data_IF_994940352601
#
_entry.id   IF_994940352601
#
_cell.length_a   1.000
_cell.length_b   1.000
_cell.length_c   1.000
_cell.angle_alpha   90.00
_cell.angle_beta   90.00
_cell.angle_gamma   90.00
#
_symmetry.space_group_name_H-M   'P 1'
#
loop_
_entity.id
_entity.type
_entity.pdbx_description
1 polymer ?
#
# COMPACT_ATOMS: atom_id res chain seq x y z
N UNK A 1 -2.55 25.72 28.38
CA UNK A 1 -3.39 26.59 28.14
C UNK A 1 -4.69 25.35 28.56
N UNK A 2 -6.00 26.02 28.69
CA UNK A 2 -6.77 25.17 29.40
C UNK A 2 -7.56 24.52 28.16
N UNK A 3 -7.47 23.42 27.90
CA UNK A 3 -7.88 22.60 26.70
C UNK A 3 -8.45 21.30 26.79
N UNK A 4 -9.51 21.19 26.17
CA UNK A 4 -10.39 19.71 26.01
C UNK A 4 -8.92 18.65 25.78
N UNK A 5 -8.90 17.72 26.73
CA UNK A 5 -7.69 16.87 26.73
C UNK A 5 -7.95 15.30 26.74
N UNK A 6 -7.92 14.53 26.47
CA UNK A 6 -8.22 12.94 27.13
C UNK A 6 -7.84 12.73 28.75
N UNK A 7 -9.10 12.23 29.69
CA UNK A 7 -8.90 11.69 31.12
C UNK A 7 -9.09 9.99 30.36
N UNK A 8 -8.15 9.66 31.30
CA UNK A 8 -7.85 7.52 31.71
C UNK A 8 -7.98 7.43 33.00
N UNK A 9 -9.52 6.76 33.08
CA UNK A 9 -10.13 5.93 34.69
C UNK A 9 -8.91 4.59 34.63
N UNK A 10 -8.02 5.25 35.27
CA UNK A 10 -6.94 3.87 35.92
C UNK A 10 -8.09 2.69 36.23
N UNK A 11 -8.73 3.00 37.50
CA UNK A 11 -9.64 2.14 37.72
C UNK A 11 -10.19 0.96 37.22
N UNK A 12 -10.51 1.63 36.19
CA UNK A 12 -11.50 1.01 35.20
C UNK A 12 -10.85 0.40 33.90
N UNK A 13 -9.34 0.94 33.48
CA UNK A 13 -8.41 0.47 32.63
C UNK A 13 -7.87 -1.19 33.51
N UNK A 14 -7.95 -1.71 32.33
CA UNK A 14 -7.58 -3.25 32.24
C UNK A 14 -6.12 -3.46 31.97
N UNK A 15 -5.80 -2.33 31.02
CA UNK A 15 -4.61 -2.68 30.33
C UNK A 15 -4.15 -3.26 28.82
N UNK A 16 -5.34 -3.44 28.21
CA UNK A 16 -5.37 -4.21 27.17
C UNK A 16 -4.58 -3.02 25.83
N UNK A 17 -4.40 -2.40 26.63
CA UNK A 17 -3.27 -1.53 25.00
C UNK A 17 -3.49 -1.40 23.64
N UNK A 18 -5.55 -1.57 23.71
CA UNK A 18 -5.95 -1.14 22.16
C UNK A 18 -5.89 0.57 21.96
N UNK A 19 -6.28 1.65 23.19
CA UNK A 19 -6.34 3.35 23.06
C UNK A 19 -4.75 3.66 22.93
N UNK A 20 -3.63 2.61 23.01
CA UNK A 20 -2.08 3.03 22.73
C UNK A 20 -1.87 3.02 21.48
N UNK A 21 -2.41 1.63 21.05
CA UNK A 21 -2.22 1.53 19.42
C UNK A 21 -3.09 2.30 17.94
N UNK A 22 -4.42 2.68 19.21
CA UNK A 22 -5.23 3.92 18.29
C UNK A 22 -5.06 5.26 18.25
N UNK A 23 -3.79 5.80 19.08
CA UNK A 23 -3.66 6.84 18.87
C UNK A 23 -2.41 7.00 17.84
N UNK A 24 -3.14 8.12 16.96
CA UNK A 24 -1.97 8.07 15.84
C UNK A 24 -0.84 9.26 16.60
N UNK A 25 -0.89 9.68 17.41
CA UNK A 25 -0.04 11.11 17.54
C UNK A 25 1.14 10.20 18.33
N UNK A 26 0.60 8.79 19.13
CA UNK A 26 1.43 8.49 20.14
C UNK A 26 1.57 9.10 21.72
N UNK A 27 0.40 9.45 21.66
CA UNK A 27 0.20 10.54 22.97
C UNK A 27 0.05 9.36 24.63
N UNK A 28 -0.80 8.07 24.43
CA UNK A 28 -0.79 7.24 24.83
C UNK A 28 0.10 6.22 25.11
N UNK A 29 0.40 5.49 26.24
CA UNK A 29 1.20 4.59 26.45
C UNK A 29 1.07 3.77 27.83
N UNK A 30 1.38 2.28 27.81
CA UNK A 30 0.76 1.71 28.83
C UNK A 30 2.17 1.47 29.91
N UNK A 31 1.98 1.85 31.20
CA UNK A 31 2.63 2.10 32.22
C UNK A 31 2.21 1.86 33.16
N UNK A 32 2.89 0.43 34.10
CA UNK A 32 2.70 -0.30 35.40
C UNK A 32 1.11 -1.11 34.83
N UNK A 33 1.07 -1.50 33.75
CA UNK A 33 0.01 -2.35 33.15
C UNK A 33 -0.95 -1.63 32.94
N UNK A 34 -1.56 -0.18 32.91
CA UNK A 34 -2.12 0.49 32.57
C UNK A 34 -2.33 1.64 31.60
N UNK A 35 -2.95 2.30 31.24
CA UNK A 35 -2.89 3.44 29.73
C UNK A 35 -2.74 4.41 30.65
N UNK A 36 -1.83 4.94 30.19
CA UNK A 36 -1.73 6.90 30.85
C UNK A 36 -1.42 7.40 29.87
N UNK A 37 -1.94 8.78 30.03
CA UNK A 37 -1.91 9.98 28.70
C UNK A 37 0.07 10.41 28.90
N UNK A 38 1.35 9.48 28.51
CA UNK A 38 2.40 10.04 29.38
C UNK A 38 3.08 11.20 27.87
N UNK A 39 2.40 11.89 27.24
CA UNK A 39 3.25 12.63 25.93
C UNK A 39 1.81 13.65 26.32
N UNK A 40 1.33 14.73 27.00
CA UNK A 40 0.21 15.85 26.67
C UNK A 40 -0.03 16.87 25.55
N UNK A 41 1.33 17.26 25.14
CA UNK A 41 1.28 17.80 24.06
C UNK A 41 0.87 17.09 22.69
N UNK A 42 1.48 15.71 23.07
CA UNK A 42 1.09 15.28 21.53
C UNK A 42 -0.76 14.89 21.38
N UNK A 43 -1.46 14.94 22.35
CA UNK A 43 -2.63 14.96 22.43
C UNK A 43 -3.57 15.94 21.92
N UNK A 44 -3.74 15.74 20.46
CA UNK A 44 -4.84 16.58 19.77
C UNK A 44 -6.55 16.67 20.86
N UNK A 45 -6.63 16.25 21.45
CA UNK A 45 -8.16 16.09 22.15
C UNK A 45 -9.67 15.35 21.00
N UNK A 46 -8.74 15.07 19.73
CA UNK A 46 -9.48 14.82 18.95
C UNK A 46 -10.56 13.30 19.11
N UNK A 47 -9.82 12.56 20.30
CA UNK A 47 -10.77 11.59 21.04
C UNK A 47 -10.50 10.25 20.35
N UNK A 48 -9.82 9.60 19.72
CA UNK A 48 -10.22 8.59 18.48
C UNK A 48 -9.88 6.79 19.31
N UNK A 49 -9.17 7.33 20.61
CA UNK A 49 -9.60 6.20 21.79
C UNK A 49 -10.59 6.07 22.04
N UNK A 50 -11.06 6.43 22.39
CA UNK A 50 -12.49 6.83 22.85
C UNK A 50 -13.35 5.49 22.53
N UNK A 51 -13.71 5.19 21.62
CA UNK A 51 -14.83 3.97 20.83
C UNK A 51 -13.90 2.75 20.93
N UNK A 52 -12.53 2.64 20.72
CA UNK A 52 -11.60 1.60 20.93
C UNK A 52 -11.33 0.96 22.16
N UNK A 53 -11.99 1.89 23.60
CA UNK A 53 -11.80 1.27 24.75
C UNK A 53 -13.40 0.81 25.22
N UNK A 54 -12.74 -0.77 25.47
CA UNK A 54 -13.50 -1.57 25.67
C UNK A 54 -14.32 -1.59 26.71
N UNK A 55 -13.43 -1.22 28.16
CA UNK A 55 -14.41 -0.80 29.18
C UNK A 55 -14.52 0.46 29.46
N UNK A 56 -14.62 1.54 28.80
CA UNK A 56 -15.30 2.55 28.82
C UNK A 56 -14.17 3.29 29.60
N UNK A 57 -13.32 3.47 29.90
CA UNK A 57 -12.25 3.69 30.75
C UNK A 57 -11.79 5.27 30.36
N UNK A 58 -11.84 5.83 29.31
CA UNK A 58 -11.73 7.48 28.33
C UNK A 58 -12.47 8.16 28.30
N UNK A 59 -12.33 9.31 28.66
CA UNK A 59 -12.55 10.58 28.42
C UNK A 59 -12.45 11.70 28.51
N UNK A 60 -12.92 12.55 27.78
CA UNK A 60 -12.75 13.86 27.40
C UNK A 60 -12.88 14.79 29.06
N UNK A 61 -11.92 15.65 29.29
CA UNK A 61 -11.74 16.74 30.75
C UNK A 61 -11.31 18.24 29.88
N UNK A 62 -11.83 19.18 30.69
CA UNK A 62 -11.16 20.07 30.64
C UNK A 62 -10.32 20.71 31.58
N UNK A 63 -8.47 20.62 31.70
CA UNK A 63 -7.91 20.83 32.42
C UNK A 63 -6.78 21.98 31.65
N UNK A 64 -5.75 22.46 32.73
CA UNK A 64 -4.59 22.92 31.98
C UNK A 64 -3.86 21.74 31.40
N UNK A 65 -3.43 22.17 30.48
CA UNK A 65 -2.49 21.32 29.50
C UNK A 65 -1.69 22.06 28.61
N UNK A 66 -0.28 21.24 28.09
CA UNK A 66 0.55 21.72 27.10
C UNK A 66 -0.41 22.44 25.62
N UNK A 67 -0.02 23.20 24.77
CA UNK A 67 -0.80 22.92 23.51
C UNK A 67 -0.32 22.09 23.25
N UNK A 68 -1.07 21.43 21.78
CA UNK A 68 -0.81 20.26 20.87
C UNK A 68 0.46 20.66 20.03
N UNK A 69 1.68 20.24 19.95
CA UNK A 69 2.74 20.22 19.30
C UNK A 69 2.75 18.91 18.15
N UNK A 70 2.51 19.50 16.96
CA UNK A 70 2.20 18.64 15.35
C UNK A 70 3.78 18.28 15.17
N UNK A 71 4.95 19.17 15.48
CA UNK A 71 5.95 19.21 14.62
C UNK A 71 6.87 17.69 15.50
N UNK A 72 6.46 17.67 16.92
CA UNK A 72 6.94 17.03 17.87
C UNK A 72 6.68 15.57 18.03
N UNK A 73 5.30 15.69 17.24
CA UNK A 73 4.89 14.01 16.79
C UNK A 73 5.41 13.49 15.55
N UNK A 74 5.43 14.35 14.77
CA UNK A 74 5.86 14.47 13.46
C UNK A 74 7.45 13.66 13.39
N UNK A 75 8.58 14.54 14.33
CA UNK A 75 9.62 14.31 14.61
C UNK A 75 9.60 12.89 15.86
N UNK A 76 8.95 12.58 16.09
CA UNK A 76 8.62 11.44 17.27
C UNK A 76 8.66 10.15 15.98
N UNK A 77 7.70 10.27 15.42
CA UNK A 77 7.14 9.28 14.03
C UNK A 77 8.70 8.94 13.57
N UNK A 78 9.12 9.95 13.10
CA UNK A 78 10.21 9.90 12.32
C UNK A 78 11.71 9.00 12.63
N UNK A 79 11.31 9.15 14.35
CA UNK A 79 12.67 8.54 14.67
C UNK A 79 12.57 7.06 15.43
N UNK A 80 11.36 6.83 15.53
CA UNK A 80 10.56 5.76 15.47
C UNK A 80 10.79 4.33 14.24
N UNK A 81 10.36 5.63 13.43
CA UNK A 81 10.59 4.43 12.09
C UNK A 81 12.45 4.41 11.92
N UNK A 82 13.46 5.19 11.93
CA UNK A 82 14.39 4.88 11.86
C UNK A 82 14.94 3.97 13.44
N UNK A 83 14.80 3.71 14.26
CA UNK A 83 14.93 3.08 15.04
C UNK A 83 14.47 1.22 15.05
N UNK A 84 13.17 1.42 14.25
CA UNK A 84 12.52 -0.15 14.18
C UNK A 84 13.34 -0.54 13.11
N UNK A 85 14.18 0.04 12.16
CA UNK A 85 15.22 -0.06 11.07
C UNK A 85 15.95 -0.54 11.56
N UNK A 86 16.43 -0.17 13.03
CA UNK A 86 18.35 -0.44 13.74
C UNK A 86 17.65 -2.11 14.33
N UNK A 87 17.02 -2.14 15.35
CA UNK A 87 16.44 -3.21 15.89
C UNK A 87 16.42 -4.50 14.84
N UNK A 88 15.48 -3.93 13.96
CA UNK A 88 15.68 -5.09 12.73
C UNK A 88 16.58 -5.65 12.35
N UNK A 89 17.94 -5.27 12.52
CA UNK A 89 19.09 -5.35 12.07
C UNK A 89 20.20 -6.43 13.00
N UNK A 90 20.23 -5.60 14.46
CA UNK A 90 20.31 -5.98 15.53
C UNK A 90 20.52 -7.68 15.61
N UNK A 91 18.94 -7.93 15.55
CA UNK A 91 18.40 -9.40 15.65
C UNK A 91 19.10 -10.43 14.75
N UNK A 92 19.32 -10.26 13.89
CA UNK A 92 19.67 -11.12 12.77
C UNK A 92 20.97 -11.16 12.70
N UNK A 93 21.86 -10.83 13.71
CA UNK A 93 23.06 -10.95 13.63
C UNK A 93 24.13 -11.68 14.57
N UNK A 94 23.28 -12.43 15.45
CA UNK A 94 23.19 -13.45 16.43
C UNK A 94 23.61 -15.15 15.86
N UNK A 95 22.51 -15.22 14.98
CA UNK A 95 22.21 -16.50 14.60
C UNK A 95 23.17 -17.40 13.21
N UNK A 96 24.16 -16.79 13.11
CA UNK A 96 24.72 -16.85 11.67
C UNK A 96 26.38 -17.23 11.81
N UNK A 97 26.28 -17.90 12.79
CA UNK A 97 27.32 -19.08 13.08
C UNK A 97 27.37 -20.35 13.19
N UNK A 98 26.97 -21.30 12.05
CA UNK A 98 27.67 -22.29 11.91
C UNK A 98 27.04 -23.09 10.73
N UNK A 99 27.31 -23.60 9.35
CA UNK A 99 27.40 -24.79 8.55
C UNK A 99 26.77 -24.72 7.32
N UNK A 100 27.83 -24.72 6.17
CA UNK A 100 27.26 -25.71 5.30
C UNK A 100 26.85 -24.86 3.97
N UNK A 101 27.34 -25.54 3.15
CA UNK A 101 27.31 -25.20 1.40
C UNK A 101 26.05 -25.57 0.99
N UNK A 102 24.86 -25.09 0.72
CA UNK A 102 23.76 -25.22 -0.23
C UNK A 102 22.77 -24.06 -0.79
N UNK A 103 22.57 -24.41 -1.52
CA UNK A 103 21.54 -23.63 -2.48
C UNK A 103 20.74 -22.34 -2.09
N UNK A 104 21.14 -21.34 -2.20
CA UNK A 104 20.79 -20.02 -1.85
C UNK A 104 19.40 -19.94 -1.77
N UNK A 105 18.24 -20.61 -0.92
CA UNK A 105 16.58 -20.14 -0.83
C UNK A 105 16.80 -19.22 -0.42
N UNK A 106 15.89 -18.31 -1.02
CA UNK A 106 15.64 -17.46 -0.57
C UNK A 106 14.46 -17.43 0.72
N UNK A 107 15.17 -17.31 1.95
CA UNK A 107 14.18 -17.02 3.24
C UNK A 107 13.27 -15.49 3.31
N UNK A 108 12.79 -14.89 2.22
CA UNK A 108 11.76 -13.97 2.53
C UNK A 108 10.69 -14.08 2.34
N UNK A 109 9.39 -13.24 2.46
CA UNK A 109 7.57 -13.54 2.60
C UNK A 109 7.67 -14.26 1.13
N UNK A 110 7.19 -14.60 0.35
CA UNK A 110 6.53 -14.95 -0.81
C UNK A 110 6.02 -13.53 -1.59
N UNK A 111 4.87 -13.12 -0.27
CA UNK A 111 4.65 -11.67 -0.86
C UNK A 111 5.89 -10.33 -1.23
N UNK A 112 7.00 -10.80 -1.15
CA UNK A 112 7.88 -9.56 -1.60
C UNK A 112 8.89 -10.07 -2.20
N UNK A 113 8.67 -11.54 -2.42
CA UNK A 113 9.81 -12.37 -3.47
C UNK A 113 9.47 -11.55 -4.27
N UNK A 114 10.01 -10.44 -5.29
CA UNK A 114 10.14 -10.29 -6.66
C UNK A 114 10.40 -11.42 -7.98
N UNK A 115 9.65 -11.47 -8.50
CA UNK A 115 9.52 -12.02 -9.67
C UNK A 115 9.08 -11.43 -10.97
N UNK A 116 9.00 -11.70 -11.71
CA UNK A 116 8.63 -11.65 -13.58
C UNK A 116 8.19 -12.48 -14.02
N UNK A 117 6.86 -12.68 -14.65
CA UNK A 117 6.52 -13.42 -15.35
C UNK A 117 6.67 -13.13 -17.26
N UNK A 118 8.05 -13.81 -17.56
CA UNK A 118 7.88 -14.25 -18.70
C UNK A 118 7.08 -14.14 -19.90
N UNK A 119 7.14 -13.21 -20.65
CA UNK A 119 6.19 -12.93 -22.42
C UNK A 119 5.77 -14.44 -23.14
N UNK A 120 6.43 -15.43 -22.60
CA UNK A 120 6.38 -17.01 -22.94
C UNK A 120 5.14 -17.36 -22.99
N UNK A 121 3.90 -16.95 -21.72
CA UNK A 121 2.68 -16.45 -21.93
C UNK A 121 1.61 -16.29 -23.28
N UNK A 122 2.68 -15.22 -24.04
CA UNK A 122 1.92 -14.64 -25.28
C UNK A 122 2.23 -15.45 -26.14
N UNK A 123 3.96 -15.68 -26.28
CA UNK A 123 4.28 -16.86 -27.53
C UNK A 123 3.24 -18.18 -27.61
N UNK A 124 3.11 -18.54 -26.51
CA UNK A 124 2.69 -20.17 -26.41
C UNK A 124 1.51 -19.70 -26.62
N UNK A 125 0.94 -18.65 -26.18
CA UNK A 125 -0.99 -18.43 -26.72
C UNK A 125 -0.91 -17.53 -28.41
N UNK A 126 0.11 -17.52 -28.96
CA UNK A 126 -0.14 -17.68 -30.28
C UNK A 126 -0.24 -18.72 -31.40
N UNK A 127 0.72 -19.48 -30.53
CA UNK A 127 1.33 -21.19 -31.14
C UNK A 127 -0.61 -21.66 -30.66
N UNK A 128 -1.21 -21.72 -29.51
CA UNK A 128 -2.85 -22.18 -29.35
C UNK A 128 -3.97 -21.93 -30.63
N UNK A 129 -3.67 -20.62 -30.47
CA UNK A 129 -4.64 -19.77 -30.86
C UNK A 129 -4.48 -20.16 -32.83
N UNK A 130 -3.44 -20.30 -33.44
CA UNK A 130 -2.78 -20.31 -34.38
C UNK A 130 -3.70 -22.03 -35.07
N UNK A 131 -3.00 -23.05 -33.93
CA UNK A 131 -3.51 -24.52 -34.53
C UNK A 131 -5.62 -24.50 -34.08
N UNK A 132 -6.02 -23.46 -33.51
CA UNK A 132 -7.34 -23.67 -33.75
C UNK A 132 -7.76 -23.00 -34.72
N UNK A 133 -7.49 -22.05 -35.48
CA UNK A 133 -7.83 -21.42 -36.46
C UNK A 133 -7.60 -22.76 -38.12
N UNK A 134 -6.99 -23.65 -37.91
CA UNK A 134 -6.59 -24.60 -38.71
C UNK A 134 -7.99 -25.47 -38.86
N UNK A 135 -8.85 -25.14 -37.71
CA UNK A 135 -9.50 -26.49 -38.07
C UNK A 135 -11.13 -25.99 -38.21
N UNK A 136 -11.63 -25.79 -39.61
CA UNK A 136 -12.98 -25.07 -39.84
C UNK A 136 -14.42 -25.70 -39.83
N UNK A 137 -14.10 -27.29 -39.22
CA UNK A 137 -15.04 -28.08 -39.50
C UNK A 137 -15.62 -28.69 -37.75
N UNK A 138 -15.10 -28.02 -37.05
CA UNK A 138 -15.34 -29.04 -35.45
C UNK A 138 -16.97 -28.00 -35.51
N UNK A 139 -17.84 -29.53 -34.55
CA UNK A 139 -18.91 -28.63 -34.06
C UNK A 139 -19.06 -27.48 -33.07
N UNK A 140 -19.80 -26.17 -33.24
CA UNK A 140 -19.64 -24.89 -32.66
C UNK A 140 -20.01 -25.52 -30.95
N UNK A 141 -19.28 -26.03 -29.94
CA UNK A 141 -19.03 -26.20 -28.71
C UNK A 141 -17.86 -25.48 -28.84
N UNK A 142 -17.49 -24.21 -28.98
CA UNK A 142 -16.15 -23.58 -28.28
C UNK A 142 -15.91 -23.71 -27.08
N UNK A 143 -15.24 -24.30 -26.34
CA UNK A 143 -14.76 -24.75 -25.38
C UNK A 143 -14.50 -23.71 -24.60
N UNK A 144 -15.16 -23.13 -23.87
CA UNK A 144 -14.54 -21.35 -23.00
C UNK A 144 -13.20 -21.13 -22.88
N UNK A 145 -13.21 -20.37 -23.58
CA UNK A 145 -11.74 -19.71 -23.29
C UNK A 145 -11.12 -19.21 -21.55
N UNK A 146 -10.87 -20.11 -20.93
CA UNK A 146 -10.02 -19.50 -19.94
C UNK A 146 -9.46 -18.16 -19.67
N UNK A 147 -10.19 -17.70 -19.20
CA UNK A 147 -9.26 -16.26 -19.01
C UNK A 147 -8.10 -15.99 -18.61
N UNK A 148 -7.20 -15.13 -19.07
CA UNK A 148 -5.43 -15.38 -18.69
C UNK A 148 -5.17 -14.34 -18.16
N UNK A 149 -4.77 -14.59 -17.15
CA UNK A 149 -3.67 -13.55 -16.36
C UNK A 149 -2.34 -12.77 -17.26
N UNK A 150 -2.99 -11.63 -16.97
CA UNK A 150 -2.01 -10.15 -17.42
C UNK A 150 -1.25 -9.83 -16.77
N UNK A 151 -1.07 -10.08 -15.51
CA UNK A 151 -0.28 -9.54 -14.37
C UNK A 151 1.21 -9.79 -14.82
N UNK A 152 2.32 -9.25 -15.21
CA UNK A 152 3.67 -9.42 -15.78
C UNK A 152 4.09 -9.55 -14.32
N UNK A 153 4.12 -9.01 -13.37
CA UNK A 153 5.29 -9.10 -12.23
C UNK A 153 4.35 -9.46 -10.32
N UNK A 154 5.83 -9.87 -10.02
CA UNK A 154 4.95 -9.40 -8.94
C UNK A 154 6.55 -9.58 -7.85
N UNK A 155 6.21 -7.94 -6.62
CA UNK A 155 4.97 -8.46 -6.02
C UNK A 155 4.07 -7.07 -6.92
N UNK A 156 2.61 -6.62 -6.80
CA UNK A 156 1.88 -6.07 -7.85
C UNK A 156 1.29 -4.70 -6.19
N UNK A 157 1.73 -4.61 -5.40
CA UNK A 157 1.38 -3.78 -4.26
C UNK A 157 2.33 -2.59 -4.22
N UNK A 158 2.02 -1.54 -4.08
CA UNK A 158 2.81 -0.10 -4.33
C UNK A 158 3.36 -0.29 -3.17
N UNK A 159 3.07 -0.53 -1.48
CA UNK A 159 4.03 -1.08 -0.39
C UNK A 159 4.78 -1.71 -1.15
N UNK A 160 4.85 -2.70 -1.27
CA UNK A 160 5.79 -4.29 -1.15
C UNK A 160 6.65 -4.17 -3.01
N UNK A 161 6.29 -3.69 -3.37
CA UNK A 161 7.32 -3.18 -4.94
C UNK A 161 8.79 -2.85 -4.68
N UNK A 162 9.84 -3.34 -4.93
CA UNK A 162 11.06 -2.90 -4.92
C UNK A 162 11.06 -1.05 -6.26
N UNK A 163 11.79 -0.15 -5.56
CA UNK A 163 11.81 1.31 -6.41
C UNK A 163 12.28 1.10 -7.71
N UNK A 164 13.77 0.19 -7.55
CA UNK A 164 14.10 0.30 -8.49
C UNK A 164 14.22 -1.20 -9.45
N UNK A 165 12.86 -2.28 -9.64
CA UNK A 165 13.02 -3.16 -9.88
C UNK A 165 13.05 -2.92 -11.18
N UNK A 166 14.03 -4.69 -11.67
CA UNK A 166 14.35 -4.22 -13.51
C UNK A 166 12.88 -4.29 -14.46
N UNK A 167 11.56 -5.17 -13.72
CA UNK A 167 10.68 -4.89 -14.84
C UNK A 167 10.03 -3.33 -15.11
N UNK A 168 10.87 -2.17 -14.39
CA UNK A 168 9.92 -0.96 -14.87
C UNK A 168 10.89 -0.31 -15.95
N UNK A 169 12.36 -1.16 -16.33
CA UNK A 169 12.51 -0.40 -17.35
C UNK A 169 12.33 -1.07 -18.44
N UNK A 170 11.95 0.50 -19.46
CA UNK A 170 11.22 0.79 -20.63
C UNK A 170 9.91 0.43 -20.46
N UNK A 171 8.64 0.62 -19.17
CA UNK A 171 7.56 -0.05 -18.71
C UNK A 171 6.90 0.78 -19.58
N UNK A 172 5.68 0.45 -19.66
CA UNK A 172 3.96 1.12 -19.44
C UNK A 172 3.60 0.95 -18.12
N UNK A 173 3.42 1.71 -17.00
CA UNK A 173 3.15 1.64 -16.29
C UNK A 173 1.82 1.46 -16.07
N UNK A 174 0.86 0.50 -15.25
CA UNK A 174 -0.46 0.57 -14.86
C UNK A 174 -0.61 1.43 -13.13
N UNK A 175 -1.13 2.21 -12.90
CA UNK A 175 -1.25 2.39 -11.44
C UNK A 175 -2.63 2.42 -11.10
N UNK A 176 -3.35 1.17 -10.30
CA UNK A 176 -4.47 1.17 -10.29
C UNK A 176 -5.18 0.92 -8.75
N UNK A 177 -5.92 1.59 -8.41
CA UNK A 177 -6.82 1.42 -7.51
C UNK A 177 -7.10 -0.02 -7.04
N UNK A 178 -7.18 -0.63 -5.60
CA UNK A 178 -7.30 -1.98 -5.64
C UNK A 178 -8.83 -2.81 -6.09
N UNK A 179 -9.50 -1.84 -5.95
CA UNK A 179 -11.06 -2.41 -6.30
C UNK A 179 -11.40 -2.42 -7.48
N UNK A 180 -10.65 -1.49 -8.23
CA UNK A 180 -11.06 -1.51 -9.58
C UNK A 180 -10.76 -2.84 -10.50
N UNK A 181 -10.06 -4.17 -10.10
CA UNK A 181 -9.87 -5.00 -10.72
C UNK A 181 -11.17 -6.23 -10.26
N UNK A 182 -11.49 -5.48 -9.01
CA UNK A 182 -13.00 -5.99 -8.80
C UNK A 182 -14.48 -5.55 -9.22
N UNK A 183 -14.32 -4.33 -9.29
CA UNK A 183 -15.29 -3.66 -10.06
C UNK A 183 -15.51 -3.69 -11.62
N UNK A 184 -14.41 -3.40 -12.41
CA UNK A 184 -14.20 -3.43 -13.83
C UNK A 184 -13.60 -5.17 -14.20
N UNK A 185 -14.62 -5.71 -14.55
CA UNK A 185 -14.52 -7.11 -14.88
C UNK A 185 -13.16 -7.60 -16.12
N UNK A 186 -13.16 -6.66 -16.97
CA UNK A 186 -11.81 -7.00 -17.80
C UNK A 186 -10.62 -6.25 -17.83
N UNK A 187 -10.60 -5.91 -16.69
CA UNK A 187 -9.13 -5.33 -15.80
C UNK A 187 -7.32 -5.66 -16.82
N UNK A 188 -7.93 -7.01 -16.82
CA UNK A 188 -6.61 -8.03 -16.89
C UNK A 188 -6.38 -7.43 -18.60
N UNK A 189 -7.32 -7.63 -19.58
CA UNK A 189 -7.12 -7.41 -21.05
C UNK A 189 -7.45 -6.25 -21.34
N UNK A 190 -7.77 -4.82 -20.83
CA UNK A 190 -7.73 -3.61 -21.34
C UNK A 190 -6.55 -2.88 -20.53
N UNK A 191 -6.72 -3.24 -19.20
CA UNK A 191 -5.66 -2.14 -18.50
C UNK A 191 -3.90 -2.85 -18.21
N UNK A 192 -4.17 -3.98 -17.81
CA UNK A 192 -2.94 -4.60 -17.40
C UNK A 192 -2.19 -5.21 -18.68
N UNK A 193 -2.65 -5.60 -19.44
CA UNK A 193 -2.11 -6.56 -20.72
C UNK A 193 -0.79 -5.44 -21.17
N UNK A 194 0.41 -6.35 -20.84
CA UNK A 194 1.67 -5.49 -21.35
C UNK A 194 1.79 -3.92 -20.67
N UNK A 195 1.47 -3.95 -19.81
CA UNK A 195 2.09 -3.19 -18.78
C UNK A 195 2.55 -3.85 -17.24
N UNK A 196 3.08 -3.14 -17.11
CA UNK A 196 3.40 -3.12 -15.43
C UNK A 196 2.33 -2.60 -14.60
N UNK A 197 1.72 -3.69 -14.02
CA UNK A 197 0.40 -3.31 -12.74
C UNK A 197 1.40 -3.32 -11.02
N UNK A 198 0.89 -1.59 -10.73
CA UNK A 198 1.07 -1.85 -9.80
C UNK A 198 -0.22 -1.03 -9.07
N UNK A 199 -0.59 -2.12 -8.04
CA UNK A 199 -1.80 -1.22 -7.02
C UNK A 199 -1.81 -0.88 -5.64
N UNK A 200 -2.28 -0.23 -5.08
CA UNK A 200 -2.73 0.22 -3.97
C UNK A 200 -4.43 0.99 -3.37
N UNK A 201 -4.97 1.43 -2.46
CA UNK A 201 -5.88 2.11 -1.69
C UNK A 201 -5.04 3.02 -0.54
N UNK A 202 -5.34 4.50 -0.92
CA UNK A 202 -4.36 5.31 0.51
C UNK A 202 -5.48 5.38 1.43
N UNK A 203 -6.86 4.76 1.00
CA UNK A 203 -7.95 4.33 2.27
C UNK A 203 -7.59 3.30 3.47
N UNK A 204 -7.21 2.26 2.78
CA UNK A 204 -7.14 0.62 3.68
C UNK A 204 -5.46 1.03 3.70
N UNK A 205 -4.59 1.30 3.09
CA UNK A 205 -3.02 1.38 3.45
C UNK A 205 -2.75 2.48 4.40
N UNK A 206 -3.34 3.66 4.66
CA UNK A 206 -3.10 4.57 5.46
C UNK A 206 -1.86 5.15 5.38
N UNK A 207 -1.15 5.76 3.98
CA UNK A 207 -0.54 6.64 3.29
C UNK A 207 -0.30 7.28 2.17
N UNK A 208 0.41 8.20 1.90
CA UNK A 208 0.85 8.61 1.10
C UNK A 208 1.98 8.35 0.10
N UNK A 209 1.20 7.80 -1.16
CA UNK A 209 2.00 7.24 -2.50
C UNK A 209 3.03 7.95 -3.42
N UNK A 210 3.05 9.30 -3.12
CA UNK A 210 3.72 10.55 -3.70
C UNK A 210 5.21 9.84 -3.86
N UNK A 211 5.86 9.66 -2.78
CA UNK A 211 7.05 9.54 -2.34
C UNK A 211 7.83 8.60 -3.09
N UNK A 212 7.43 7.39 -2.82
CA UNK A 212 7.67 5.95 -3.40
C UNK A 212 7.27 6.18 -5.29
N UNK A 213 6.39 6.91 -5.61
CA UNK A 213 5.58 6.76 -7.05
C UNK A 213 6.99 7.29 -7.54
N UNK A 214 7.00 8.91 -6.74
CA UNK A 214 8.22 9.66 -7.65
C UNK A 214 9.74 9.11 -7.43
N UNK A 215 9.79 8.09 -6.87
CA UNK A 215 11.43 7.25 -6.76
C UNK A 215 11.17 6.53 -7.36
N UNK A 216 10.02 5.65 -8.07
CA UNK A 216 9.84 4.64 -8.91
C UNK A 216 10.26 5.70 -10.45
N UNK A 217 9.57 6.74 -10.65
CA UNK A 217 9.12 7.36 -12.09
C UNK A 217 10.61 8.07 -12.11
N UNK A 218 11.16 8.20 -10.92
CA UNK A 218 12.96 8.74 -11.06
C UNK A 218 13.48 7.95 -11.64
N UNK A 219 13.92 6.75 -10.50
CA UNK A 219 14.94 6.10 -11.42
C UNK A 219 14.25 4.91 -12.48
N UNK A 220 13.55 4.88 -12.68
CA UNK A 220 13.36 3.67 -13.70
C UNK A 220 12.92 4.57 -15.49
N UNK A 221 12.88 3.78 -16.34
CA UNK A 221 12.58 4.50 -17.76
C UNK A 221 11.34 4.12 -18.34
N UNK A 222 10.52 4.69 -17.82
CA UNK A 222 8.96 4.76 -17.65
C UNK A 222 8.51 5.60 -18.75
N UNK A 223 7.80 4.52 -19.84
CA UNK A 223 7.56 5.10 -21.36
C UNK A 223 5.78 5.81 -20.78
N UNK A 224 4.80 5.29 -20.09
CA UNK A 224 3.70 6.09 -20.42
C UNK A 224 3.33 5.30 -18.97
N UNK A 225 1.88 6.17 -18.15
CA UNK A 225 1.19 6.23 -17.14
C UNK A 225 0.27 6.15 -17.20
N UNK A 226 -0.71 5.24 -17.52
CA UNK A 226 -2.27 4.94 -17.18
C UNK A 226 -2.75 4.51 -15.24
N UNK A 227 -3.59 5.74 -15.15
CA UNK A 227 -3.96 5.93 -13.78
C UNK A 227 -5.98 5.10 -13.88
N UNK A 228 -5.44 4.16 -13.06
CA UNK A 228 -6.88 3.57 -12.70
C UNK A 228 -7.85 3.75 -11.88
N UNK A 229 -8.13 4.75 -11.65
CA UNK A 229 -9.41 5.04 -10.12
C UNK A 229 -10.92 4.86 -9.80
N UNK A 230 -11.13 4.73 -9.40
CA UNK A 230 -13.05 4.66 -8.71
C UNK A 230 -13.21 5.78 -8.56
N UNK A 231 -14.64 5.87 -8.97
CA UNK A 231 -15.52 6.94 -8.65
C UNK A 231 -15.27 8.10 -7.43
N UNK A 232 -15.26 7.10 -6.70
CA UNK A 232 -14.98 7.62 -4.84
C UNK A 232 -14.28 8.65 -4.23
N UNK A 233 -14.27 9.49 -3.67
CA UNK A 233 -12.91 10.31 -3.41
C UNK A 233 -11.75 9.23 -2.51
N UNK A 234 -12.20 8.32 -2.23
CA UNK A 234 -10.72 7.83 -1.63
C UNK A 234 -9.77 7.66 -2.87
N UNK A 235 -10.39 7.75 -4.27
CA UNK A 235 -9.29 7.11 -5.03
C UNK A 235 -8.94 8.37 -5.79
N UNK A 236 -9.23 9.80 -4.98
CA UNK A 236 -8.85 11.04 -5.30
C UNK A 236 -7.49 11.27 -4.95
N UNK A 237 -7.28 10.41 -4.01
CA UNK A 237 -5.45 10.40 -3.28
C UNK A 237 -4.53 9.60 -4.09
N UNK A 238 -4.57 8.74 -4.45
CA UNK A 238 -4.07 7.78 -5.60
C UNK A 238 -3.89 8.08 -6.71
N UNK A 239 -4.73 9.40 -7.14
CA UNK A 239 -4.32 10.18 -8.27
C UNK A 239 -3.48 10.93 -8.19
N UNK A 240 -3.89 11.69 -7.03
CA UNK A 240 -3.12 13.29 -6.95
C UNK A 240 -1.63 12.63 -6.35
N UNK A 241 -1.23 11.53 -5.85
CA UNK A 241 -0.27 10.76 -5.07
C UNK A 241 0.42 10.42 -6.79
N UNK A 242 0.05 9.41 -7.71
CA UNK A 242 0.79 9.83 -8.94
C UNK A 242 1.21 11.10 -9.92
N UNK A 243 0.11 12.32 -10.04
CA UNK A 243 0.50 13.51 -10.98
C UNK A 243 1.20 14.31 -9.91
N UNK A 244 1.62 14.45 -8.73
CA UNK A 244 2.38 15.00 -7.82
C UNK A 244 3.94 13.87 -7.95
N UNK A 245 4.40 12.75 -8.43
CA UNK A 245 4.68 11.94 -8.61
C UNK A 245 5.90 11.97 -9.84
N UNK A 246 4.48 12.00 -10.66
CA UNK A 246 4.94 12.18 -11.98
C UNK A 246 5.61 13.69 -12.23
N UNK A 247 4.72 14.87 -11.39
CA UNK A 247 5.50 16.09 -12.14
C UNK A 247 7.44 16.21 -10.96
N UNK A 248 7.52 15.82 -9.59
CA UNK A 248 8.32 15.66 -8.83
C UNK A 248 9.36 14.97 -9.62
N UNK A 249 9.37 13.37 -10.66
CA UNK A 249 10.18 12.77 -11.06
C UNK A 249 11.16 13.55 -12.02
N UNK A 250 11.24 14.85 -12.25
CA UNK A 250 11.83 15.78 -13.45
C UNK A 250 11.59 15.26 -14.49
N UNK A 251 10.74 13.70 -14.84
CA UNK A 251 10.14 13.71 -16.47
C UNK A 251 9.63 14.16 -17.31
N UNK A 252 9.32 13.99 -18.25
CA UNK A 252 8.24 14.09 -19.39
C UNK A 252 7.89 13.04 -19.78
N UNK A 253 7.06 12.30 -18.73
CA UNK A 253 5.96 11.12 -19.18
C UNK A 253 4.64 11.36 -19.28
N UNK A 254 4.24 10.79 -20.29
CA UNK A 254 2.89 11.07 -20.53
C UNK A 254 2.05 9.53 -20.16
N UNK A 255 0.90 10.73 -19.60
CA UNK A 255 0.18 10.47 -18.83
C UNK A 255 -1.49 10.20 -19.18
N UNK A 256 -2.64 9.45 -18.64
CA UNK A 256 -4.33 9.46 -18.53
C UNK A 256 -4.87 8.78 -17.45
N UNK A 257 -5.56 9.48 -17.17
CA UNK A 257 -6.96 8.35 -15.88
C UNK A 257 -7.77 7.99 -16.64
N UNK A 258 -8.37 7.16 -16.25
CA UNK A 258 -9.69 6.65 -16.31
C UNK A 258 -10.39 6.30 -15.18
N UNK A 259 -11.96 6.66 -14.95
CA UNK A 259 -12.29 6.70 -13.81
C UNK A 259 -13.50 5.32 -14.13
N UNK A 260 -13.66 4.78 -13.38
CA UNK A 260 -14.53 3.48 -12.89
C UNK A 260 -15.58 3.68 -11.80
N UNK A 261 -16.80 3.55 -12.32
CA UNK A 261 -17.91 3.90 -11.44
C UNK A 261 -17.86 2.16 -10.53
N UNK A 262 -18.63 2.67 -9.30
CA UNK A 262 -18.78 1.74 -8.71
C UNK A 262 -19.30 0.28 -8.94
N UNK A 263 -20.47 0.69 -10.22
CA UNK A 263 -20.60 -0.48 -10.99
C UNK A 263 -20.18 -0.78 -12.39
N UNK A 264 -19.08 -0.97 -12.24
CA UNK A 264 -18.13 -1.05 -13.12
C UNK A 264 -17.96 -0.53 -14.51
N UNK A 265 -18.54 0.68 -14.66
CA UNK A 265 -18.52 1.51 -15.96
C UNK A 265 -17.11 2.31 -16.18
N UNK A 266 -16.60 2.37 -17.46
CA UNK A 266 -16.08 3.35 -17.34
C UNK A 266 -16.64 4.99 -17.89
N UNK A 267 -16.06 5.86 -16.62
CA UNK A 267 -16.97 7.27 -16.97
C UNK A 267 -16.03 7.85 -18.02
N UNK A 268 -16.75 8.78 -18.96
CA UNK A 268 -15.97 9.95 -19.65
C UNK A 268 -15.34 11.40 -18.82
#
# INVERSE_FOLDING_TARGET
MVRKIIHIDEEKCNGCGICATACHEGAIDIVNGKAKLVREHFCDGLGDCLPECPTGAIAFEEREAPAYDHAAVLAAQEQKRNVGMREKHEFKMHEFKQQGEEKMQFTGCPGSAMMQFGNQREEENREENSRQEENPGAPAYAQPRVPQSRLAQWPCQIKLVPEQAPFFAGAKLLIAADCTAYAYANMHEEFMRGKTTIIGCPKLDDVDYSEKLTEILRNNDIKSVTIVRMEVPCCGGLQYAAEQALQASGKFIPWQVVTISRDGRILD
#
